data_IF_635310588374
#
_entry.id   IF_635310588374
#
_cell.length_a   1.000
_cell.length_b   1.000
_cell.length_c   1.000
_cell.angle_alpha   90.00
_cell.angle_beta   90.00
_cell.angle_gamma   90.00
#
_symmetry.space_group_name_H-M   'P 1'
#
loop_
_entity.id
_entity.type
_entity.pdbx_description
1 polymer ?
#
# COMPACT_ATOMS: atom_id res chain seq x y z
N UNK A 1 21.06 -5.79 -16.74
CA UNK A 1 20.59 -6.69 -17.18
C UNK A 1 19.37 -6.31 -17.05
N UNK A 2 18.89 -6.64 -18.74
CA UNK A 2 17.55 -6.65 -19.15
C UNK A 2 16.50 -7.11 -18.47
N UNK A 3 15.53 -6.24 -18.03
CA UNK A 3 14.85 -6.61 -16.99
C UNK A 3 13.55 -7.09 -18.10
N UNK A 4 13.71 -8.77 -17.91
CA UNK A 4 12.90 -9.68 -19.04
C UNK A 4 10.54 -9.27 -18.01
N UNK A 5 9.95 -8.60 -19.11
CA UNK A 5 9.06 -8.57 -18.50
C UNK A 5 7.98 -9.68 -19.01
N UNK A 6 7.14 -10.23 -18.58
CA UNK A 6 6.54 -9.53 -16.98
C UNK A 6 7.19 -9.59 -16.10
N UNK A 7 7.75 -9.23 -14.93
CA UNK A 7 8.52 -8.59 -13.88
C UNK A 7 6.94 -8.98 -12.50
N UNK A 8 7.26 -9.78 -11.47
CA UNK A 8 6.77 -9.61 -10.10
C UNK A 8 7.99 -10.09 -9.18
N UNK A 9 7.81 -8.88 -8.20
CA UNK A 9 8.55 -9.38 -7.00
C UNK A 9 7.70 -8.94 -5.82
N UNK A 10 7.71 -9.92 -5.07
CA UNK A 10 7.45 -10.18 -3.59
C UNK A 10 8.66 -9.90 -2.63
N UNK A 11 8.04 -9.19 -1.42
CA UNK A 11 9.28 -9.29 -0.42
C UNK A 11 8.75 -9.14 0.85
N UNK A 12 9.36 -9.24 2.33
CA UNK A 12 8.97 -8.93 3.34
C UNK A 12 9.48 -7.83 3.41
N UNK A 13 8.85 -6.57 4.25
CA UNK A 13 9.18 -5.54 4.60
C UNK A 13 9.01 -4.78 5.95
N UNK A 14 10.59 -4.81 6.92
CA UNK A 14 10.09 -4.78 8.61
C UNK A 14 10.08 -3.14 8.44
N UNK A 15 8.95 -3.04 9.53
CA UNK A 15 8.12 -1.91 10.13
C UNK A 15 8.49 -1.97 11.36
N UNK A 16 7.89 -0.80 12.31
CA UNK A 16 8.23 -0.68 13.90
C UNK A 16 7.08 -1.51 14.48
N UNK A 17 5.87 -1.88 13.87
CA UNK A 17 4.83 -2.41 14.31
C UNK A 17 4.91 -3.81 13.86
N UNK A 18 5.73 -4.36 12.96
CA UNK A 18 5.47 -5.58 12.54
C UNK A 18 6.40 -5.51 10.94
N UNK A 19 5.49 -6.70 10.23
CA UNK A 19 6.49 -7.08 9.06
C UNK A 19 4.73 -7.06 7.83
N UNK A 20 5.20 -6.25 7.22
CA UNK A 20 4.35 -6.26 5.38
C UNK A 20 5.00 -7.40 4.18
N UNK A 21 3.97 -7.14 3.18
CA UNK A 21 4.62 -7.76 2.32
C UNK A 21 4.78 -6.91 1.11
N UNK A 22 5.94 -6.49 0.77
CA UNK A 22 5.73 -5.72 -0.30
C UNK A 22 5.66 -6.01 -1.91
N UNK A 23 5.07 -5.33 -2.44
CA UNK A 23 4.89 -5.70 -4.30
C UNK A 23 5.34 -4.60 -4.96
N UNK A 24 5.78 -5.77 -5.75
CA UNK A 24 6.47 -5.06 -7.46
C UNK A 24 5.73 -5.57 -8.77
N UNK A 25 5.08 -5.52 -9.49
CA UNK A 25 5.28 -5.92 -10.87
C UNK A 25 4.82 -5.08 -11.90
N UNK A 26 5.99 -5.44 -13.22
CA UNK A 26 5.52 -4.60 -14.47
C UNK A 26 5.42 -5.35 -15.71
N UNK A 27 4.85 -4.87 -16.21
CA UNK A 27 4.42 -5.16 -18.04
C UNK A 27 4.71 -3.65 -18.97
N UNK A 28 4.37 -4.54 -19.91
CA UNK A 28 4.70 -3.35 -21.34
C UNK A 28 4.01 -2.34 -20.87
N UNK A 29 4.28 -0.89 -20.89
CA UNK A 29 2.97 0.26 -20.41
C UNK A 29 2.77 0.49 -19.29
N UNK A 30 3.07 -0.69 -17.94
CA UNK A 30 2.36 -0.26 -17.39
C UNK A 30 3.52 -1.02 -16.21
N UNK A 31 3.02 -0.51 -14.52
CA UNK A 31 4.16 -0.71 -13.44
C UNK A 31 2.68 -0.68 -12.34
N UNK A 32 2.95 -1.42 -11.25
CA UNK A 32 1.77 -1.69 -9.95
C UNK A 32 2.90 -2.07 -8.66
N UNK A 33 2.94 -1.04 -7.73
CA UNK A 33 3.83 -1.14 -6.70
C UNK A 33 2.96 -1.04 -5.18
N UNK A 34 2.67 -2.11 -4.18
CA UNK A 34 1.77 -2.13 -3.03
C UNK A 34 2.71 -2.39 -1.79
N UNK A 35 2.45 -2.14 -0.46
CA UNK A 35 2.77 -2.80 0.75
C UNK A 35 0.99 -3.66 1.63
N UNK A 36 1.40 -4.61 1.36
CA UNK A 36 -0.18 -5.47 2.11
C UNK A 36 0.81 -5.69 3.46
N UNK A 37 -0.39 -5.43 4.06
CA UNK A 37 -0.55 -6.07 5.15
C UNK A 37 -1.88 -6.94 5.96
N UNK A 38 -2.12 -7.24 7.15
CA UNK A 38 -3.29 -8.20 7.64
C UNK A 38 -4.49 -7.26 7.64
N UNK A 39 -4.27 -5.50 7.64
CA UNK A 39 -5.27 -4.85 7.87
C UNK A 39 -5.75 -4.38 6.67
N UNK A 40 -5.19 -4.43 5.64
CA UNK A 40 -5.35 -3.53 4.39
C UNK A 40 -3.96 -3.18 3.71
N UNK A 41 -4.39 -2.58 2.05
CA UNK A 41 -3.06 -1.86 1.42
C UNK A 41 -2.72 -0.51 1.41
N UNK A 42 -1.24 -0.80 1.34
CA UNK A 42 -0.73 0.79 0.92
C UNK A 42 -0.60 0.99 -0.40
N UNK A 43 -0.99 1.50 -1.39
CA UNK A 43 -0.94 1.25 -2.71
C UNK A 43 -0.67 2.11 -3.68
N UNK A 44 -0.23 2.03 -5.12
CA UNK A 44 -0.07 3.15 -6.02
C UNK A 44 -1.15 3.72 -6.56
N UNK A 45 -0.99 4.90 -7.28
CA UNK A 45 -2.58 5.27 -7.69
C UNK A 45 -3.57 4.17 -8.84
N UNK A 46 -3.32 3.24 -9.11
CA UNK A 46 -3.68 2.36 -10.16
C UNK A 46 -4.88 1.68 -9.49
N UNK A 47 -5.51 1.92 -7.94
CA UNK A 47 -6.51 1.26 -7.54
C UNK A 47 -7.65 1.91 -7.72
N UNK A 48 -8.70 1.07 -7.75
CA UNK A 48 -9.99 2.19 -7.73
C UNK A 48 -10.68 1.78 -6.06
N UNK A 49 -10.37 3.42 -5.71
CA UNK A 49 -11.03 3.51 -4.17
C UNK A 49 -12.29 3.38 -3.81
N UNK A 50 -13.19 3.41 -4.61
CA UNK A 50 -14.55 3.36 -4.90
C UNK A 50 -15.22 1.92 -4.95
N UNK A 51 -14.86 1.36 -5.59
CA UNK A 51 -14.51 -0.26 -5.46
C UNK A 51 -14.32 -0.98 -4.04
N UNK A 52 -12.89 -0.79 -4.11
CA UNK A 52 -12.00 -1.35 -2.29
C UNK A 52 -12.89 -0.64 -1.51
N UNK A 53 -13.75 0.52 -1.57
CA UNK A 53 -14.52 1.04 -0.27
C UNK A 53 -16.11 0.36 -0.47
N UNK A 54 -16.56 -0.13 -1.25
CA UNK A 54 -18.11 -1.05 -1.22
C UNK A 54 -17.53 -2.22 -0.75
N UNK A 55 -16.31 -3.19 -1.22
CA UNK A 55 -16.25 -4.20 -0.36
C UNK A 55 -15.84 -4.16 1.63
N UNK A 56 -15.43 -2.65 1.69
CA UNK A 56 -15.17 -2.30 3.12
C UNK A 56 -13.88 -2.81 3.04
N UNK A 57 -12.82 -2.76 1.99
CA UNK A 57 -11.35 -2.91 2.19
C UNK A 57 -10.54 -1.93 3.00
N UNK A 58 -9.55 -2.05 3.66
CA UNK A 58 -9.03 -0.50 4.05
C UNK A 58 -7.61 -0.44 3.24
N UNK A 59 -7.80 0.59 2.06
CA UNK A 59 -7.36 0.58 1.56
C UNK A 59 -6.71 2.43 1.35
N UNK A 60 -5.09 2.54 1.25
CA UNK A 60 -4.39 3.97 1.38
C UNK A 60 -3.61 4.21 -0.16
N UNK A 61 -4.07 4.95 -0.50
CA UNK A 61 -3.44 5.63 -2.78
C UNK A 61 -2.56 6.35 -2.01
N UNK A 62 -1.07 5.97 -2.24
CA UNK A 62 -0.38 7.05 -2.85
C UNK A 62 0.28 7.47 -4.18
N UNK A 63 0.14 8.54 -4.47
CA UNK A 63 0.72 9.09 -6.36
C UNK A 63 1.85 9.21 -6.21
N UNK A 64 2.28 8.88 -7.31
CA UNK A 64 3.61 9.21 -7.92
C UNK A 64 3.37 9.97 -9.17
N UNK A 65 4.45 11.01 -9.34
CA UNK A 65 4.64 11.23 -10.52
C UNK A 65 5.38 11.37 -11.83
N UNK A 66 5.32 11.93 -13.11
CA UNK A 66 5.71 10.89 -14.11
C UNK A 66 7.53 11.50 -13.97
N UNK A 67 7.61 12.72 -12.93
CA UNK A 67 9.19 12.66 -12.75
C UNK A 67 10.08 11.52 -11.59
N UNK A 68 8.93 11.52 -10.73
CA UNK A 68 8.77 9.77 -9.54
C UNK A 68 8.12 8.83 -9.77
N UNK A 69 7.99 7.69 -10.17
CA UNK A 69 7.29 7.14 -10.06
C UNK A 69 7.56 6.32 -9.59
N UNK A 70 5.81 5.72 -8.98
CA UNK A 70 6.47 4.20 -7.55
C UNK A 70 6.51 2.81 -8.53
N UNK A 71 7.36 2.35 -8.46
CA UNK A 71 8.37 1.23 -9.51
C UNK A 71 8.32 0.22 -8.30
N UNK A 72 8.97 0.54 -7.13
CA UNK A 72 9.48 -0.32 -5.58
C UNK A 72 8.78 0.14 -4.71
N UNK A 73 7.85 -1.03 -3.97
CA UNK A 73 7.35 -1.19 -2.55
C UNK A 73 8.08 0.25 -2.03
N UNK A 74 9.33 0.02 -1.66
CA UNK A 74 10.04 1.39 -0.49
C UNK A 74 9.71 2.59 -1.21
N UNK A 75 9.21 3.26 -2.57
CA UNK A 75 8.77 4.48 -3.41
C UNK A 75 7.73 4.78 -2.45
N UNK A 76 6.80 4.17 -2.10
CA UNK A 76 6.11 4.18 -1.22
C UNK A 76 5.56 5.15 0.49
N UNK A 77 7.13 4.74 0.67
CA UNK A 77 7.09 5.04 1.67
C UNK A 77 7.94 6.82 2.58
N UNK A 78 7.87 6.96 1.27
CA UNK A 78 8.48 8.62 1.15
C UNK A 78 6.66 9.45 0.24
N UNK A 79 6.29 8.09 -0.22
CA UNK A 79 4.92 9.21 -1.07
C UNK A 79 3.86 9.25 -0.12
N UNK A 80 2.92 10.06 -1.14
CA UNK A 80 1.90 11.24 -0.17
C UNK A 80 0.62 10.30 -0.30
N UNK A 81 -0.07 9.93 0.68
CA UNK A 81 -1.62 9.45 0.87
C UNK A 81 -2.38 10.82 0.16
N UNK A 82 -3.27 10.40 -1.23
CA UNK A 82 -3.94 11.11 -2.04
C UNK A 82 -5.32 10.48 -1.87
N UNK A 83 -5.61 9.54 -1.47
CA UNK A 83 -6.73 8.69 -1.63
C UNK A 83 -6.99 7.47 -0.72
N UNK A 84 -8.10 7.40 0.14
CA UNK A 84 -8.22 6.17 0.98
C UNK A 84 -9.67 5.84 1.07
N UNK A 85 -9.98 4.25 1.56
CA UNK A 85 -11.57 4.15 1.81
C UNK A 85 -11.65 4.77 3.06
N UNK A 86 -12.90 4.74 3.43
CA UNK A 86 -13.51 5.46 5.01
C UNK A 86 -13.00 4.29 5.84
N UNK A 87 -12.53 2.68 5.33
CA UNK A 87 -12.16 2.12 6.46
C UNK A 87 -10.62 2.07 6.99
N UNK A 88 -9.76 2.62 5.86
CA UNK A 88 -8.53 3.03 6.19
C UNK A 88 -8.70 4.69 6.79
N UNK A 89 -9.47 5.32 6.99
CA UNK A 89 -9.59 6.26 7.52
C UNK A 89 -10.01 6.46 8.84
N UNK A 90 -10.71 5.00 9.20
CA UNK A 90 -11.14 4.83 10.48
C UNK A 90 -9.94 4.33 11.32
N UNK A 91 -8.89 3.76 10.57
CA UNK A 91 -7.18 3.29 11.00
C UNK A 91 -6.90 4.57 11.54
N UNK A 92 -7.24 6.12 11.12
CA UNK A 92 -6.56 6.76 11.94
C UNK A 92 -5.55 7.49 10.38
N UNK A 93 -5.88 6.89 8.90
CA UNK A 93 -5.02 7.36 7.90
C UNK A 93 -5.74 8.85 7.69
N UNK A 94 -5.19 9.59 7.01
CA UNK A 94 -5.26 10.80 6.61
C UNK A 94 -4.73 11.10 5.28
N UNK A 95 -5.13 12.17 4.30
CA UNK A 95 -4.42 12.87 3.24
C UNK A 95 -2.95 13.77 3.48
N UNK A 96 -2.13 13.59 2.48
CA UNK A 96 -0.62 14.21 3.26
C UNK A 96 0.02 13.53 4.26
N UNK A 97 -0.15 12.49 4.83
CA UNK A 97 0.54 11.01 5.47
C UNK A 97 1.18 10.49 4.48
N UNK A 98 2.61 9.75 4.99
CA UNK A 98 3.34 9.36 4.16
C UNK A 98 2.79 7.72 3.76
N UNK A 99 3.18 7.15 3.06
CA UNK A 99 3.10 5.54 3.10
C UNK A 99 3.98 4.40 3.95
N UNK A 100 4.79 5.19 4.69
CA UNK A 100 5.42 4.22 5.80
C UNK A 100 4.20 4.93 7.09
N UNK A 101 3.72 5.86 7.35
CA UNK A 101 2.89 6.07 8.22
C UNK A 101 1.56 5.45 8.45
N UNK A 102 1.01 5.16 7.03
CA UNK A 102 -0.10 4.40 6.91
C UNK A 102 -0.16 3.03 6.78
N UNK A 103 1.32 2.37 6.79
CA UNK A 103 1.02 1.00 6.80
C UNK A 103 1.95 0.72 8.13
N UNK A 104 2.25 1.58 9.36
CA UNK A 104 2.48 1.45 10.61
C UNK A 104 1.11 1.89 10.98
N UNK A 105 0.41 2.81 10.78
CA UNK A 105 -1.30 2.78 11.19
C UNK A 105 -1.94 0.99 10.89
N UNK A 106 -1.63 0.60 9.72
CA UNK A 106 -2.21 -0.49 9.62
C UNK A 106 -1.97 -1.48 10.67
N UNK A 107 -0.79 -1.58 10.77
CA UNK A 107 -0.01 -2.53 11.33
C UNK A 107 -0.14 -2.60 12.85
N UNK A 108 -0.30 -1.30 13.06
CA UNK A 108 -0.75 -1.24 14.87
C UNK A 108 -1.99 -1.75 15.33
N UNK A 109 -2.73 -1.41 14.27
CA UNK A 109 -4.23 -2.00 14.32
C UNK A 109 -4.67 -3.60 14.16
N UNK A 110 -3.60 -4.06 13.51
CA UNK A 110 -4.05 -5.50 13.33
C UNK A 110 -3.18 -5.84 14.40
N UNK A 111 -1.75 -5.85 15.23
CA UNK A 111 -1.63 -6.21 16.76
C UNK A 111 -2.84 -5.79 17.66
N UNK A 112 -3.44 -4.94 17.80
CA UNK A 112 -4.65 -4.66 18.40
C UNK A 112 -5.69 -5.28 18.45
N UNK A 113 -6.40 -5.98 17.02
CA UNK A 113 -7.08 -6.57 16.64
C UNK A 113 -6.27 -8.31 17.05
N UNK A 114 -6.26 -8.80 18.58
CA UNK A 114 -5.78 -9.92 18.82
C UNK A 114 -7.43 -10.34 18.60
N UNK A 115 -7.23 -11.47 17.50
CA UNK A 115 -8.39 -12.88 16.94
C UNK A 115 -9.65 -12.09 16.79
N UNK A 116 -10.34 -12.10 15.61
CA UNK A 116 -11.31 -12.45 14.65
C UNK A 116 -11.10 -12.37 13.24
N UNK A 117 -10.90 -13.83 13.15
CA UNK A 117 -10.59 -14.08 11.96
C UNK A 117 -12.32 -14.53 11.26
N UNK A 118 -12.75 -14.13 10.06
CA UNK A 118 -13.44 -15.41 9.67
C UNK A 118 -12.95 -16.62 9.39
#
# INVERSE_FOLDING_TARGET
MTDSLPRSIQRPLTFRHGTAIGTSQRWEGGQYCSILTAKGIVGCGIYDVVTAAEFGQAIAIAKGTPTCPLVEPEDLFNAKIVGMTPQAAALGITAGMTGREAVELMLSAASNSGDSRP
#
